data_IF_315216226647
#
_entry.id   IF_315216226647
#
_cell.length_a   1.000
_cell.length_b   1.000
_cell.length_c   1.000
_cell.angle_alpha   90.00
_cell.angle_beta   90.00
_cell.angle_gamma   90.00
#
_symmetry.space_group_name_H-M   'P 1'
#
loop_
_entity.id
_entity.type
_entity.pdbx_description
1 polymer ?
#
# COMPACT_ATOMS: atom_id res chain seq x y z
N UNK A 1 37.92 39.21 13.71
CA UNK A 1 37.17 38.16 14.41
C UNK A 1 37.81 38.31 15.61
N UNK A 2 36.86 38.16 16.81
CA UNK A 2 37.56 38.25 18.17
C UNK A 2 38.32 36.69 18.77
N UNK A 3 39.08 37.07 19.16
CA UNK A 3 39.63 36.14 20.11
C UNK A 3 39.00 34.64 20.13
N UNK A 4 38.28 34.77 21.16
CA UNK A 4 36.97 33.81 21.44
C UNK A 4 36.15 33.27 20.09
N UNK A 5 35.88 34.24 19.18
CA UNK A 5 35.18 33.46 17.73
C UNK A 5 36.14 32.71 16.83
N UNK A 6 37.81 33.06 17.34
CA UNK A 6 38.17 32.10 16.46
C UNK A 6 38.51 30.99 16.93
N UNK A 7 38.56 30.74 18.21
CA UNK A 7 38.67 29.67 19.08
C UNK A 7 37.34 28.48 18.91
N UNK A 8 35.90 29.31 19.27
CA UNK A 8 35.17 28.81 18.83
C UNK A 8 34.88 27.89 17.29
N UNK A 9 35.30 28.62 16.28
CA UNK A 9 35.43 28.29 14.46
C UNK A 9 36.25 27.15 14.76
N UNK A 10 37.72 27.49 15.40
CA UNK A 10 38.38 25.77 15.52
C UNK A 10 38.07 24.99 16.06
N UNK A 11 37.52 24.70 17.12
CA UNK A 11 36.66 23.62 17.79
C UNK A 11 35.61 22.79 16.54
N UNK A 12 34.59 23.66 16.13
CA UNK A 12 33.80 23.17 15.36
C UNK A 12 34.49 22.76 14.02
N UNK A 13 35.17 23.04 13.71
CA UNK A 13 35.82 22.81 12.53
C UNK A 13 36.90 21.35 12.63
N UNK A 14 37.11 21.30 14.32
CA UNK A 14 37.99 19.94 14.19
C UNK A 14 36.75 18.60 14.63
N UNK A 15 35.45 19.03 15.51
CA UNK A 15 34.66 18.33 15.08
C UNK A 15 33.86 17.24 14.25
N UNK A 16 33.86 18.64 13.15
CA UNK A 16 33.30 18.92 11.89
C UNK A 16 34.56 17.42 11.19
N UNK A 17 35.39 17.47 11.13
CA UNK A 17 36.87 16.53 10.28
C UNK A 17 36.55 15.21 11.23
N UNK A 18 37.01 15.23 12.60
CA UNK A 18 36.36 14.22 13.10
C UNK A 18 35.59 13.17 13.18
N UNK A 19 34.00 13.70 12.76
CA UNK A 19 32.53 13.30 12.22
C UNK A 19 33.01 12.87 10.70
N UNK A 20 33.66 13.50 9.87
CA UNK A 20 33.66 12.97 8.59
C UNK A 20 34.96 11.56 8.18
N UNK A 21 36.00 11.81 9.21
CA UNK A 21 36.68 10.58 9.26
C UNK A 21 36.13 9.60 10.11
N UNK A 22 35.18 9.48 10.78
CA UNK A 22 34.37 8.45 11.79
C UNK A 22 33.34 7.79 10.80
N UNK A 23 32.42 8.50 10.06
CA UNK A 23 31.56 8.01 9.26
C UNK A 23 32.01 7.41 8.37
N UNK A 24 33.36 8.12 7.63
CA UNK A 24 33.30 7.48 6.13
C UNK A 24 34.92 6.18 6.62
N UNK A 25 35.56 6.46 7.29
CA UNK A 25 36.80 5.92 7.93
C UNK A 25 36.42 4.59 8.51
N UNK A 26 35.85 4.75 9.51
CA UNK A 26 35.69 3.69 10.84
C UNK A 26 34.92 2.71 10.55
N UNK A 27 34.83 1.35 10.99
CA UNK A 27 33.85 0.22 10.61
C UNK A 27 32.67 0.46 11.63
N UNK A 28 33.05 1.34 12.79
CA UNK A 28 31.89 1.77 13.57
C UNK A 28 31.43 2.87 12.72
N UNK A 29 31.71 3.77 12.19
CA UNK A 29 30.79 4.62 11.89
C UNK A 29 30.10 3.95 10.28
N UNK A 30 30.56 3.33 9.52
CA UNK A 30 30.40 2.73 8.40
C UNK A 30 28.74 2.04 8.93
N UNK A 31 28.88 1.39 10.16
CA UNK A 31 27.72 0.80 10.43
C UNK A 31 26.50 1.61 10.78
N UNK A 32 26.76 2.28 11.62
CA UNK A 32 25.68 3.46 11.87
C UNK A 32 25.37 4.02 10.62
N UNK A 33 25.96 4.08 9.81
CA UNK A 33 25.49 4.88 8.74
C UNK A 33 24.68 3.88 7.81
N UNK A 34 25.06 2.76 8.19
CA UNK A 34 24.59 1.36 7.45
C UNK A 34 23.20 1.04 8.01
N UNK A 35 23.28 1.38 9.25
CA UNK A 35 21.92 0.96 10.01
C UNK A 35 20.83 1.65 9.40
N UNK A 36 21.34 3.06 9.60
CA UNK A 36 20.54 4.12 9.26
C UNK A 36 19.80 4.38 8.13
N UNK A 37 20.73 3.73 7.08
CA UNK A 37 19.99 3.81 5.80
C UNK A 37 19.02 2.64 5.27
N UNK A 38 19.66 1.75 6.39
CA UNK A 38 18.91 0.33 6.14
C UNK A 38 17.69 0.63 6.60
N UNK A 39 17.20 1.37 7.62
CA UNK A 39 16.30 1.28 8.50
C UNK A 39 15.67 2.16 7.41
N UNK A 40 15.70 3.60 7.18
CA UNK A 40 14.84 4.31 6.25
C UNK A 40 14.51 3.50 5.10
N UNK A 41 15.27 2.61 4.07
CA UNK A 41 14.93 1.76 2.98
C UNK A 41 13.90 0.49 3.90
N UNK A 42 13.93 -0.03 4.74
CA UNK A 42 12.63 -0.69 5.20
C UNK A 42 11.96 -0.30 5.48
N UNK A 43 11.46 1.19 6.01
CA UNK A 43 10.55 2.02 6.14
C UNK A 43 9.63 1.99 5.02
N UNK A 44 10.30 2.50 4.18
CA UNK A 44 9.74 2.32 2.77
C UNK A 44 9.14 1.37 1.90
N UNK A 45 9.86 0.45 2.07
CA UNK A 45 9.77 -1.05 1.60
C UNK A 45 8.59 -1.82 2.23
N UNK A 46 8.12 -1.63 3.60
CA UNK A 46 7.11 -2.04 4.30
C UNK A 46 5.49 -1.29 3.98
N UNK A 47 5.67 0.43 4.04
CA UNK A 47 5.05 1.19 2.91
C UNK A 47 4.64 0.39 1.70
N UNK A 48 5.40 0.47 0.85
CA UNK A 48 5.39 0.04 -0.41
C UNK A 48 4.35 -1.64 -0.56
N UNK A 49 5.13 -2.24 0.16
CA UNK A 49 4.52 -4.07 0.09
C UNK A 49 3.11 -3.80 0.80
N UNK A 50 2.66 -3.00 2.06
CA UNK A 50 1.53 -2.86 2.39
C UNK A 50 0.20 -2.31 1.26
N UNK A 51 0.97 -1.20 0.52
CA UNK A 51 0.37 -0.75 -0.62
C UNK A 51 0.16 -1.68 -1.48
N UNK A 52 1.25 -2.36 -1.91
CA UNK A 52 0.88 -3.62 -2.64
C UNK A 52 -0.48 -4.44 -2.47
N UNK A 53 0.06 -5.00 -1.29
CA UNK A 53 -0.95 -6.20 -0.63
C UNK A 53 -2.25 -5.39 -0.63
N UNK A 54 -2.65 -4.51 -0.11
CA UNK A 54 -4.00 -3.73 -0.23
C UNK A 54 -4.74 -3.76 -1.88
N UNK A 55 -3.56 -3.61 -2.91
CA UNK A 55 -4.22 -3.12 -4.24
C UNK A 55 -4.65 -4.55 -4.82
N UNK A 56 -3.35 -5.53 -4.45
CA UNK A 56 -3.65 -6.59 -5.01
C UNK A 56 -4.87 -8.04 -4.15
N UNK A 57 -5.09 -7.56 -3.30
CA UNK A 57 -6.33 -7.58 -2.57
C UNK A 57 -7.50 -7.11 -3.27
N UNK A 58 -8.01 -5.72 -3.46
CA UNK A 58 -8.68 -5.52 -4.03
C UNK A 58 -8.80 -5.66 -5.67
N UNK A 59 -7.75 -6.26 -6.14
CA UNK A 59 -7.98 -6.64 -7.86
C UNK A 59 -8.70 -7.74 -7.49
N UNK A 60 -8.21 -8.83 -6.55
CA UNK A 60 -9.05 -10.03 -6.13
C UNK A 60 -10.23 -9.98 -6.15
N UNK A 61 -10.46 -9.25 -5.18
CA UNK A 61 -12.11 -9.43 -5.06
C UNK A 61 -12.90 -8.33 -6.12
N UNK A 62 -12.36 -7.06 -7.15
CA UNK A 62 -13.28 -7.19 -8.16
C UNK A 62 -13.09 -8.03 -9.06
N UNK A 63 -12.21 -9.15 -9.11
CA UNK A 63 -12.14 -10.26 -10.06
C UNK A 63 -13.13 -11.24 -9.69
N UNK A 64 -13.56 -11.55 -8.64
CA UNK A 64 -14.24 -12.67 -8.02
C UNK A 64 -16.07 -11.74 -8.03
N UNK A 65 -15.87 -10.71 -8.12
CA UNK A 65 -17.45 -10.11 -8.13
C UNK A 65 -17.82 -10.02 -9.45
N UNK A 66 -16.73 -9.71 -10.58
CA UNK A 66 -17.47 -9.65 -12.30
C UNK A 66 -17.34 -10.87 -12.61
N UNK A 67 -16.62 -11.94 -11.93
CA UNK A 67 -17.25 -13.48 -12.42
C UNK A 67 -18.13 -14.01 -12.02
N UNK A 68 -18.75 -13.48 -10.31
CA UNK A 68 -20.16 -13.77 -10.06
C UNK A 68 -21.12 -12.86 -10.97
N UNK A 69 -21.15 -11.57 -11.37
CA UNK A 69 -22.16 -10.78 -12.61
C UNK A 69 -22.05 -11.82 -13.03
N UNK A 70 -21.21 -12.13 -14.02
CA UNK A 70 -21.17 -12.59 -15.35
C UNK A 70 -21.71 -13.89 -15.09
N UNK A 71 -21.81 -14.60 -14.41
CA UNK A 71 -22.74 -16.02 -14.04
C UNK A 71 -24.13 -15.48 -13.72
N UNK A 72 -24.40 -14.70 -12.79
CA UNK A 72 -25.71 -14.38 -12.79
C UNK A 72 -26.51 -13.34 -14.29
N UNK A 73 -25.76 -12.53 -14.83
CA UNK A 73 -25.87 -12.22 -16.75
C UNK A 73 -26.23 -13.06 -17.35
N UNK A 74 -25.87 -14.17 -16.99
CA UNK A 74 -26.23 -15.07 -18.11
C UNK A 74 -27.41 -16.17 -18.00
N UNK A 75 -27.21 -16.49 -16.93
CA UNK A 75 -28.37 -17.14 -16.07
C UNK A 75 -29.70 -16.47 -15.52
N UNK A 76 -29.76 -15.14 -15.36
CA UNK A 76 -31.01 -14.63 -14.90
C UNK A 76 -32.50 -14.91 -15.78
N UNK A 77 -31.89 -14.84 -16.95
CA UNK A 77 -33.49 -14.70 -17.62
C UNK A 77 -33.42 -16.49 -18.32
N UNK A 78 -32.96 -17.64 -17.16
CA UNK A 78 -33.11 -18.54 -17.88
C UNK A 78 -34.56 -19.32 -17.54
N UNK A 79 -35.09 -20.19 -18.50
CA UNK A 79 -36.13 -20.90 -18.07
C UNK A 79 -35.97 -21.56 -17.45
N UNK A 80 -34.84 -22.51 -17.43
CA UNK A 80 -34.37 -23.83 -16.62
C UNK A 80 -33.75 -23.33 -15.07
N UNK A 81 -34.85 -23.60 -13.96
CA UNK A 81 -35.17 -23.44 -12.71
C UNK A 81 -33.83 -23.50 -11.56
N UNK A 82 -32.88 -24.68 -12.35
CA UNK A 82 -31.24 -24.71 -11.70
C UNK A 82 -30.60 -24.02 -11.85
N UNK A 83 -30.60 -23.36 -13.41
CA UNK A 83 -30.09 -22.44 -14.14
C UNK A 83 -30.04 -20.76 -13.30
N UNK A 84 -31.32 -20.85 -12.69
CA UNK A 84 -31.65 -19.63 -11.94
C UNK A 84 -31.34 -19.82 -10.72
N UNK A 85 -31.73 -20.61 -10.18
CA UNK A 85 -30.80 -20.85 -8.86
C UNK A 85 -29.71 -20.64 -8.66
N UNK A 86 -28.54 -20.60 -9.79
CA UNK A 86 -27.19 -20.63 -9.89
C UNK A 86 -26.81 -19.33 -10.33
N UNK A 87 -28.29 -18.10 -11.03
CA UNK A 87 -28.29 -17.06 -10.90
C UNK A 87 -28.24 -16.42 -9.15
N UNK A 88 -29.31 -16.65 -8.80
CA UNK A 88 -28.99 -15.89 -7.68
C UNK A 88 -28.48 -16.55 -6.62
N UNK A 89 -27.70 -17.62 -6.47
CA UNK A 89 -26.60 -17.75 -5.88
C UNK A 89 -25.43 -16.70 -5.94
N UNK A 90 -25.03 -16.33 -7.64
CA UNK A 90 -23.92 -15.83 -7.71
C UNK A 90 -24.35 -14.14 -7.44
N UNK A 91 -25.99 -13.79 -7.83
CA UNK A 91 -25.95 -12.30 -6.93
C UNK A 91 -25.50 -11.97 -5.71
N UNK A 92 -26.15 -13.12 -4.79
CA UNK A 92 -25.63 -13.26 -3.31
C UNK A 92 -24.31 -12.93 -3.46
N UNK A 93 -23.39 -13.99 -3.97
CA UNK A 93 -21.92 -14.28 -3.95
C UNK A 93 -21.62 -12.83 -4.21
N UNK A 94 -21.56 -12.05 -5.30
CA UNK A 94 -21.81 -10.70 -5.92
C UNK A 94 -21.96 -9.70 -5.00
N UNK A 95 -23.39 -9.59 -4.14
CA UNK A 95 -23.64 -8.46 -3.77
C UNK A 95 -22.50 -8.36 -2.24
N UNK A 96 -22.09 -9.84 -1.62
CA UNK A 96 -21.28 -9.75 -0.23
C UNK A 96 -20.18 -9.63 -0.87
N UNK A 97 -19.36 -9.56 -1.80
CA UNK A 97 -18.30 -9.35 -2.29
C UNK A 97 -18.36 -7.24 -2.45
N UNK A 98 -19.10 -7.27 -3.25
CA UNK A 98 -19.33 -5.89 -3.28
C UNK A 98 -19.15 -5.18 -1.91
N UNK A 99 -20.32 -5.69 -0.76
CA UNK A 99 -20.31 -5.33 0.85
C UNK A 99 -18.79 -5.17 0.99
N UNK A 100 -17.88 -6.50 0.95
CA UNK A 100 -16.56 -6.78 1.54
C UNK A 100 -16.16 -5.64 1.37
N UNK A 101 -15.93 -5.82 -0.20
CA UNK A 101 -14.93 -4.65 -0.43
C UNK A 101 -15.33 -2.82 -0.70
N UNK A 102 -16.52 -2.63 -0.63
CA UNK A 102 -16.28 -0.97 -0.66
C UNK A 102 -15.65 -1.16 1.31
N UNK A 103 -16.63 -1.41 1.93
CA UNK A 103 -15.62 -1.96 3.41
C UNK A 103 -14.53 -1.55 3.58
N UNK A 104 -13.45 -2.74 2.56
CA UNK A 104 -12.21 -2.73 2.62
C UNK A 104 -11.77 -1.84 1.89
N UNK A 105 -11.91 -0.98 0.67
CA UNK A 105 -11.62 0.40 -0.20
C UNK A 105 -12.19 1.41 0.76
N UNK A 106 -12.81 1.80 2.12
CA UNK A 106 -13.32 2.72 3.01
C UNK A 106 -11.71 2.62 4.14
N UNK A 107 -11.67 1.17 4.60
CA UNK A 107 -10.66 1.27 5.42
C UNK A 107 -9.34 1.80 5.15
N UNK A 108 -9.29 1.18 4.11
CA UNK A 108 -7.85 1.25 3.25
C UNK A 108 -7.61 2.85 2.93
N UNK A 109 -8.61 3.19 3.01
CA UNK A 109 -8.37 4.58 1.90
C UNK A 109 -7.08 5.67 1.94
N UNK A 110 -6.51 5.76 3.33
CA UNK A 110 -5.55 6.10 3.64
C UNK A 110 -4.16 5.52 3.23
N UNK A 111 -4.19 4.72 2.35
CA UNK A 111 -3.53 3.40 1.46
C UNK A 111 -2.87 4.46 0.03
N UNK A 112 -4.08 5.23 -0.30
CA UNK A 112 -3.99 5.71 -1.77
C UNK A 112 -3.72 7.46 -1.72
N UNK A 113 -3.80 8.22 -0.54
CA UNK A 113 -3.98 9.17 -0.02
C UNK A 113 -4.89 10.35 -1.47
N UNK A 114 -5.97 9.79 -1.99
CA UNK A 114 -7.07 9.94 -2.88
C UNK A 114 -5.86 9.59 -4.49
N UNK A 115 -5.21 8.97 -4.56
CA UNK A 115 -4.24 8.47 -5.70
C UNK A 115 -4.66 6.81 -6.15
N UNK A 116 -5.92 6.79 -5.95
CA UNK A 116 -6.44 4.98 -6.34
C UNK A 116 -6.04 4.63 -7.53
N UNK A 117 -5.58 3.67 -8.11
CA UNK A 117 -5.04 3.40 -9.31
C UNK A 117 -6.63 3.02 -9.93
N UNK A 118 -6.38 3.82 -11.33
CA UNK A 118 -7.11 3.48 -12.44
C UNK A 118 -8.25 1.97 -12.71
N UNK A 119 -7.71 1.11 -12.24
CA UNK A 119 -7.82 -0.05 -12.29
C UNK A 119 -9.17 -0.93 -11.21
N UNK A 120 -8.76 0.37 -9.86
CA UNK A 120 -9.46 -0.10 -8.71
C UNK A 120 -10.93 0.77 -8.72
N UNK A 121 -11.99 0.07 -8.47
CA UNK A 121 -12.80 1.08 -8.47
C UNK A 121 -12.80 1.81 -7.12
N UNK A 122 -13.81 2.37 -6.99
CA UNK A 122 -14.33 3.26 -5.33
C UNK A 122 -14.76 2.58 -4.61
N UNK A 123 -16.06 1.98 -5.63
CA UNK A 123 -16.93 1.42 -4.99
C UNK A 123 -17.56 0.38 -5.76
N UNK A 124 -17.81 -1.02 -5.61
CA UNK A 124 -18.66 -2.09 -6.11
C UNK A 124 -19.73 -1.78 -5.92
N UNK A 125 -21.14 -1.90 -7.10
CA UNK A 125 -22.60 -1.61 -7.36
C UNK A 125 -23.35 -2.82 -7.02
N UNK A 126 -24.46 -2.60 -5.99
CA UNK A 126 -25.03 -4.05 -5.52
C UNK A 126 -25.75 -4.17 -7.09
N UNK A 127 -26.04 -5.53 -7.01
CA UNK A 127 -26.90 -6.40 -8.31
C UNK A 127 -27.90 -6.41 -7.77
N UNK A 128 -28.82 -5.67 -8.45
CA UNK A 128 -30.54 -5.68 -7.85
C UNK A 128 -31.35 -7.04 -8.62
#
# INVERSE_FOLDING_TARGET
MSKVGTIIVTIISVILIGAIIFFGFTPGGRSVWNSYTHSLEKADENQYETKKQVEDTARAMIASYKSDVATYEQYKDSDNEEKQSWAEQAKMRANRTANSYNEYILKNSYVWEDNIPSDIDYSLPIVE
#
